data_IF_491470189395
#
_entry.id   IF_491470189395
#
_cell.length_a   1.000
_cell.length_b   1.000
_cell.length_c   1.000
_cell.angle_alpha   90.00
_cell.angle_beta   90.00
_cell.angle_gamma   90.00
#
_symmetry.space_group_name_H-M   'P 1'
#
loop_
_entity.id
_entity.type
_entity.pdbx_description
1 polymer ?
#
# COMPACT_ATOMS: atom_id res chain seq x y z
N UNK A 1 15.19 5.41 -18.94
CA UNK A 1 14.15 6.15 -18.22
C UNK A 1 15.22 6.29 -16.64
N UNK A 2 15.50 7.14 -16.50
CA UNK A 2 16.15 7.32 -14.66
C UNK A 2 15.21 6.80 -13.47
N UNK A 3 16.47 5.89 -12.59
CA UNK A 3 15.31 6.02 -11.50
C UNK A 3 15.54 6.48 -10.35
N UNK A 4 14.84 7.82 -10.69
CA UNK A 4 14.81 8.95 -9.71
C UNK A 4 14.80 8.80 -8.72
N UNK A 5 13.89 7.93 -8.13
CA UNK A 5 13.96 7.73 -6.78
C UNK A 5 14.71 6.49 -6.14
N UNK A 6 15.20 5.94 -7.01
CA UNK A 6 16.09 4.33 -6.88
C UNK A 6 15.19 3.54 -6.34
N UNK A 7 14.40 3.63 -7.06
CA UNK A 7 12.51 2.56 -6.84
C UNK A 7 13.52 1.14 -7.17
N UNK A 8 14.65 0.77 -7.52
CA UNK A 8 15.05 -0.52 -7.63
C UNK A 8 16.17 -0.67 -6.50
N UNK A 9 16.43 0.77 -5.81
CA UNK A 9 17.57 0.70 -5.02
C UNK A 9 17.19 0.27 -3.36
N UNK A 10 18.03 1.09 -2.26
CA UNK A 10 17.50 0.47 -1.30
C UNK A 10 17.31 2.25 -0.80
N UNK A 11 16.87 2.81 -0.95
CA UNK A 11 16.62 4.55 -0.99
C UNK A 11 15.20 4.56 -0.18
N UNK A 12 14.40 4.36 -0.90
CA UNK A 12 12.54 4.21 -0.34
C UNK A 12 13.50 3.56 1.00
N UNK A 13 13.32 2.63 0.96
CA UNK A 13 13.70 1.64 2.44
C UNK A 13 14.08 1.85 3.24
N UNK A 14 15.18 2.80 2.91
CA UNK A 14 16.30 3.25 3.72
C UNK A 14 15.33 4.30 4.81
N UNK A 15 14.70 5.03 4.17
CA UNK A 15 14.16 6.80 4.37
C UNK A 15 12.92 5.81 4.75
N UNK A 16 12.05 4.99 4.80
CA UNK A 16 11.32 4.62 5.20
C UNK A 16 11.29 4.15 6.65
N UNK A 17 12.59 2.63 6.38
CA UNK A 17 13.09 2.60 7.83
C UNK A 17 14.89 2.88 7.80
N UNK A 18 14.82 4.12 8.86
CA UNK A 18 15.83 4.76 8.97
C UNK A 18 16.59 4.33 9.81
N UNK A 19 18.15 3.81 9.88
CA UNK A 19 19.22 2.83 10.55
C UNK A 19 19.15 4.40 11.92
N UNK A 20 19.33 3.30 12.81
CA UNK A 20 19.53 4.62 13.99
C UNK A 20 18.61 5.25 14.62
N UNK A 21 17.51 5.46 14.08
CA UNK A 21 16.59 6.64 13.95
C UNK A 21 15.06 5.88 14.82
N UNK A 22 14.72 6.46 16.04
CA UNK A 22 13.11 6.13 16.35
C UNK A 22 12.14 6.60 14.91
N UNK A 23 11.27 5.46 15.18
CA UNK A 23 10.16 5.64 14.13
C UNK A 23 8.92 5.53 15.27
N UNK A 24 7.75 6.72 14.76
CA UNK A 24 7.14 7.37 13.60
C UNK A 24 8.74 8.27 13.25
N UNK A 25 8.80 8.97 12.44
CA UNK A 25 9.70 9.82 12.10
C UNK A 25 8.97 11.08 10.93
N UNK A 26 9.35 12.24 10.53
CA UNK A 26 9.58 12.72 9.30
C UNK A 26 9.34 12.93 8.64
N UNK A 27 10.78 11.96 8.08
CA UNK A 27 10.99 11.52 6.98
C UNK A 27 10.50 10.39 6.49
N UNK A 28 9.87 9.54 6.93
CA UNK A 28 9.05 8.63 6.59
C UNK A 28 7.42 9.29 6.02
N UNK A 29 7.04 10.33 6.47
CA UNK A 29 5.94 11.01 6.39
C UNK A 29 6.30 11.82 5.44
N UNK A 30 6.78 12.53 5.20
CA UNK A 30 7.42 13.46 4.17
C UNK A 30 7.36 12.20 2.68
N UNK A 31 8.24 10.88 2.52
CA UNK A 31 8.44 10.23 1.63
C UNK A 31 7.29 9.10 1.37
N UNK A 32 6.12 9.21 2.31
CA UNK A 32 5.15 8.32 2.08
C UNK A 32 3.93 9.23 1.25
N UNK A 33 3.81 11.26 1.54
CA UNK A 33 3.19 11.81 0.54
C UNK A 33 3.84 11.88 -0.63
N UNK A 34 5.22 11.60 -0.74
CA UNK A 34 6.34 11.97 -1.98
C UNK A 34 5.26 10.74 -2.89
N UNK A 35 5.98 9.72 -2.64
CA UNK A 35 5.33 8.03 -3.49
C UNK A 35 3.84 8.31 -3.63
N UNK A 36 3.00 9.19 -2.51
CA UNK A 36 1.74 9.08 -3.06
C UNK A 36 1.05 10.06 -3.68
N UNK A 37 1.88 11.31 -3.85
CA UNK A 37 1.83 12.11 -5.03
C UNK A 37 2.32 11.92 -6.41
N UNK A 38 3.65 10.95 -6.28
CA UNK A 38 4.06 10.42 -7.54
C UNK A 38 2.79 9.34 -8.38
N UNK A 39 2.53 8.42 -7.20
CA UNK A 39 1.41 7.38 -7.51
C UNK A 39 -0.01 7.48 -8.49
N UNK A 40 -0.70 8.94 -8.07
CA UNK A 40 -1.34 10.19 -8.73
C UNK A 40 -0.96 9.78 -9.83
N UNK A 41 0.57 10.15 -10.94
CA UNK A 41 0.19 10.18 -12.35
C UNK A 41 0.24 8.40 -12.73
N UNK A 42 -0.08 8.52 -14.10
CA UNK A 42 0.16 6.99 -14.97
C UNK A 42 1.57 6.68 -15.02
N UNK A 43 2.42 7.40 -15.17
CA UNK A 43 3.54 7.47 -15.48
C UNK A 43 4.17 7.07 -13.94
N UNK A 44 3.92 7.99 -12.96
CA UNK A 44 4.42 7.63 -11.85
C UNK A 44 4.19 6.15 -11.39
N UNK A 45 2.95 5.61 -11.50
CA UNK A 45 2.00 4.35 -11.20
C UNK A 45 3.35 3.64 -12.05
N UNK A 46 3.46 3.44 -13.54
CA UNK A 46 4.49 2.55 -14.26
C UNK A 46 5.73 2.44 -13.75
N UNK A 47 6.55 3.81 -13.08
CA UNK A 47 7.76 3.75 -12.97
C UNK A 47 7.79 2.79 -11.41
N UNK A 48 6.54 3.33 -10.37
CA UNK A 48 6.84 2.70 -8.90
C UNK A 48 6.37 1.01 -9.33
N UNK A 49 5.30 0.31 -9.84
CA UNK A 49 5.19 -0.71 -10.02
C UNK A 49 6.11 -1.84 -10.59
N UNK A 50 7.13 -0.92 -11.50
CA UNK A 50 8.07 -1.41 -11.90
C UNK A 50 9.41 -2.44 -11.25
N UNK A 51 9.14 -1.96 -9.76
CA UNK A 51 9.68 -2.41 -9.22
C UNK A 51 9.37 -3.59 -7.91
N UNK A 52 9.33 -4.76 -8.15
CA UNK A 52 9.15 -5.52 -7.90
C UNK A 52 8.89 -5.46 -5.71
N UNK A 53 10.16 -5.62 -5.40
CA UNK A 53 11.06 -5.22 -4.36
C UNK A 53 10.68 -4.26 -3.44
N UNK A 54 10.23 -3.45 -4.12
CA UNK A 54 9.75 -2.01 -3.74
C UNK A 54 7.80 -2.52 -3.08
N UNK A 55 7.62 -2.79 -4.19
CA UNK A 55 5.84 -2.52 -3.96
C UNK A 55 5.49 -3.92 -2.77
N UNK A 56 6.35 -5.15 -2.31
CA UNK A 56 6.51 -6.11 -1.43
C UNK A 56 6.62 -5.21 -0.36
N UNK A 57 7.72 -4.38 -0.21
CA UNK A 57 8.41 -3.62 1.03
C UNK A 57 7.20 -2.72 1.51
N UNK A 58 6.72 -1.99 0.30
CA UNK A 58 5.50 -1.22 0.82
C UNK A 58 4.15 -1.60 1.62
N UNK A 59 4.05 -2.99 1.15
CA UNK A 59 2.91 -4.13 1.10
C UNK A 59 3.35 -4.17 2.71
N UNK A 60 4.60 -4.87 3.11
CA UNK A 60 5.39 -5.46 4.37
C UNK A 60 4.76 -4.15 5.09
N UNK A 61 5.68 -3.08 5.24
CA UNK A 61 5.40 -1.42 6.00
C UNK A 61 4.00 -1.36 6.45
N UNK A 62 3.12 -1.50 5.22
CA UNK A 62 1.37 -1.34 5.50
C UNK A 62 1.27 -2.05 6.86
N UNK A 63 1.21 -3.70 6.46
CA UNK A 63 0.88 -4.47 7.23
C UNK A 63 1.75 -4.78 8.66
N UNK A 64 2.77 -3.47 8.80
CA UNK A 64 3.52 -3.51 9.70
C UNK A 64 4.45 -4.78 10.23
N UNK A 65 4.12 -5.64 9.26
CA UNK A 65 5.41 -6.51 9.26
C UNK A 65 6.75 -6.53 9.02
N UNK A 66 7.14 -4.71 9.07
CA UNK A 66 8.77 -4.46 9.24
C UNK A 66 8.68 -3.94 10.56
N UNK A 67 9.95 -4.01 11.16
CA UNK A 67 10.16 -3.57 12.49
C UNK A 67 10.11 -2.23 12.71
N UNK A 68 9.46 -1.40 12.04
CA UNK A 68 8.77 0.18 11.72
C UNK A 68 7.69 0.43 12.59
N UNK A 69 7.72 1.56 13.43
CA UNK A 69 6.22 2.00 13.42
C UNK A 69 5.98 3.34 12.81
N UNK A 70 4.60 3.39 12.67
CA UNK A 70 4.04 4.06 11.62
C UNK A 70 2.81 5.25 12.31
N UNK A 71 3.07 6.96 11.93
CA UNK A 71 2.33 7.29 12.42
C UNK A 71 0.83 7.07 11.88
N UNK A 72 0.02 7.77 12.17
CA UNK A 72 -1.49 7.40 10.83
C UNK A 72 -1.50 8.23 9.94
N UNK A 73 -0.53 9.50 9.35
CA UNK A 73 -0.49 9.85 8.16
C UNK A 73 0.59 9.21 7.73
N UNK A 74 1.59 8.68 8.05
CA UNK A 74 2.05 7.76 7.07
C UNK A 74 1.56 6.75 6.60
N UNK A 75 0.62 5.98 8.00
CA UNK A 75 -0.17 4.41 7.16
C UNK A 75 -1.05 5.07 6.26
N UNK A 76 -1.72 5.88 6.10
CA UNK A 76 -3.00 6.61 5.39
C UNK A 76 -2.16 6.69 4.19
N UNK A 77 -1.37 7.52 3.77
CA UNK A 77 -0.29 7.87 2.21
C UNK A 77 0.24 6.66 1.70
N UNK A 78 0.52 5.48 2.57
CA UNK A 78 1.28 3.94 2.17
C UNK A 78 -0.39 3.30 1.75
N UNK A 79 -1.04 3.94 2.42
CA UNK A 79 -2.60 2.59 1.90
C UNK A 79 -2.85 3.30 0.81
N UNK A 80 -3.15 4.72 0.47
CA UNK A 80 -3.32 5.30 -0.66
C UNK A 80 -2.33 5.12 -1.97
N UNK A 81 -0.96 5.29 -1.48
CA UNK A 81 -0.39 4.98 -2.27
C UNK A 81 -0.35 3.25 -3.00
N UNK A 82 -0.59 2.50 -1.89
CA UNK A 82 -1.02 0.79 -2.55
C UNK A 82 -2.52 0.57 -3.42
N UNK A 83 -3.20 1.40 -2.71
CA UNK A 83 -4.61 1.28 -3.59
C UNK A 83 -4.49 1.97 -5.18
N UNK A 84 -3.73 3.62 -5.77
CA UNK A 84 -3.40 3.54 -6.28
C UNK A 84 -2.41 2.91 -7.19
N UNK A 85 -1.74 2.15 -6.86
CA UNK A 85 -0.79 1.13 -7.71
C UNK A 85 -1.29 -0.24 -7.93
N UNK A 86 -2.56 -0.77 -7.40
CA UNK A 86 -3.56 -1.72 -7.64
C UNK A 86 -4.37 -1.14 -8.59
N UNK A 87 -4.30 -0.06 -9.65
CA UNK A 87 -5.02 0.00 -10.79
C UNK A 87 -4.05 -0.83 -11.84
N UNK A 88 -2.65 -1.00 -11.85
CA UNK A 88 -2.09 -2.03 -12.14
C UNK A 88 -2.36 -3.53 -11.79
N UNK A 89 -2.51 -3.89 -13.15
CA UNK A 89 -2.47 -5.60 -12.90
C UNK A 89 -1.91 -6.22 -11.97
N UNK A 90 -0.32 -6.19 -12.50
CA UNK A 90 0.74 -6.90 -11.72
C UNK A 90 0.97 -6.25 -10.64
N UNK A 91 0.66 -5.18 -10.12
CA UNK A 91 1.11 -4.75 -8.75
C UNK A 91 -0.43 -5.43 -7.93
N UNK A 92 -1.51 -5.79 -8.26
CA UNK A 92 -2.54 -6.15 -8.17
C UNK A 92 -2.43 -8.14 -7.48
N UNK A 93 -1.99 -8.46 -7.98
CA UNK A 93 -1.84 -9.79 -8.16
C UNK A 93 -0.79 -9.90 -6.90
N UNK A 94 0.22 -9.04 -7.23
CA UNK A 94 1.33 -9.06 -5.91
C UNK A 94 0.90 -8.81 -4.81
N UNK A 95 -0.63 -7.68 -4.55
CA UNK A 95 -0.75 -7.70 -3.27
C UNK A 95 -1.56 -8.74 -2.94
N UNK A 96 -2.43 -9.52 -3.68
CA UNK A 96 -3.23 -10.94 -3.63
C UNK A 96 -1.97 -11.69 -2.94
N UNK A 97 -1.12 -12.37 -3.48
CA UNK A 97 0.27 -13.00 -3.09
C UNK A 97 0.37 -12.95 -1.84
N UNK A 98 0.30 -11.67 -1.49
CA UNK A 98 0.67 -11.12 -0.25
C UNK A 98 -0.14 -10.79 1.39
N UNK A 99 -1.33 -11.58 0.55
CA UNK A 99 -2.49 -12.20 1.55
C UNK A 99 -3.11 -10.24 2.06
N UNK A 100 -3.01 -9.47 1.14
CA UNK A 100 -3.62 -7.86 1.37
C UNK A 100 -4.99 -8.29 1.52
N UNK A 101 -6.13 -9.28 0.64
CA UNK A 101 -7.37 -9.93 0.86
C UNK A 101 -7.59 -9.43 2.34
N UNK A 102 -7.28 -10.80 2.80
CA UNK A 102 -7.63 -10.98 4.28
C UNK A 102 -7.29 -9.65 5.70
N UNK A 103 -5.94 -9.07 4.85
CA UNK A 103 -5.30 -8.10 6.06
C UNK A 103 -6.26 -7.06 5.77
N UNK A 104 -6.99 -6.03 4.51
CA UNK A 104 -7.76 -5.78 4.43
C UNK A 104 -9.07 -5.68 5.20
N UNK A 105 -9.70 -7.29 5.00
CA UNK A 105 -11.10 -7.36 5.56
C UNK A 105 -11.00 -7.34 7.03
N UNK A 106 -9.65 -8.00 7.93
CA UNK A 106 -9.62 -7.92 9.23
C UNK A 106 -9.69 -6.40 9.74
N UNK A 107 -8.84 -5.51 8.95
CA UNK A 107 -8.80 -4.38 9.03
C UNK A 107 -10.08 -3.82 9.04
N UNK A 108 -10.59 -3.56 7.98
CA UNK A 108 -12.26 -3.14 8.20
C UNK A 108 -12.98 -3.71 8.85
N UNK A 109 -12.98 -4.79 9.22
CA UNK A 109 -13.67 -5.40 10.81
C UNK A 109 -13.71 -4.68 11.72
N UNK A 110 -12.70 -4.43 11.85
CA UNK A 110 -11.83 -2.88 13.49
C UNK A 110 -12.90 -2.53 13.70
N UNK A 111 -13.23 -1.74 15.15
CA UNK A 111 -13.97 -0.12 15.01
C UNK A 111 -12.81 1.12 15.22
N UNK A 112 -13.81 1.77 14.05
CA UNK A 112 -13.79 3.59 14.09
C UNK A 112 -12.29 3.24 13.32
N UNK A 113 -12.38 3.36 11.57
CA UNK A 113 -11.58 3.68 10.88
C UNK A 113 -11.24 5.21 10.65
N UNK A 114 -10.46 6.22 10.47
CA UNK A 114 -10.12 7.49 10.09
C UNK A 114 -10.81 7.44 8.56
N UNK A 115 -11.88 8.39 8.14
CA UNK A 115 -12.97 8.43 6.94
C UNK A 115 -11.49 8.15 5.21
N UNK A 116 -10.38 8.53 5.51
CA UNK A 116 -9.53 8.83 4.90
C UNK A 116 -8.69 7.37 4.72
N UNK A 117 -8.81 6.91 5.83
CA UNK A 117 -8.22 4.69 5.83
C UNK A 117 -9.18 4.46 5.54
N UNK A 118 -10.57 4.42 5.72
CA UNK A 118 -11.35 3.64 5.32
C UNK A 118 -11.65 3.65 3.65
N UNK A 119 -11.95 4.89 3.01
CA UNK A 119 -12.06 4.95 1.59
C UNK A 119 -10.74 4.48 0.92
N UNK A 120 -9.40 4.71 1.30
CA UNK A 120 -8.39 3.87 0.84
C UNK A 120 -8.73 2.36 0.98
N UNK A 121 -8.59 1.85 1.93
CA UNK A 121 -8.52 0.47 2.19
C UNK A 121 -9.98 0.08 1.61
N UNK A 122 -11.24 0.35 1.28
CA UNK A 122 -12.06 -0.46 0.71
C UNK A 122 -12.11 -0.03 -0.97
N UNK A 123 -11.68 0.66 -1.11
CA UNK A 123 -11.24 1.21 -2.89
C UNK A 123 -10.41 0.22 -3.20
N UNK A 124 -9.14 0.12 -2.38
CA UNK A 124 -8.24 -0.90 -2.30
C UNK A 124 -8.36 -2.35 -2.39
N UNK A 125 -9.79 -2.76 -1.67
CA UNK A 125 -10.31 -4.26 -1.55
C UNK A 125 -10.84 -4.58 -2.81
N UNK A 126 -11.84 -3.10 -3.21
CA UNK A 126 -12.72 -3.43 -4.97
C UNK A 126 -11.65 -3.47 -5.66
N UNK A 127 -10.29 -3.28 -6.13
CA UNK A 127 -9.46 -3.31 -6.76
C UNK A 127 -9.11 -4.39 -7.16
N UNK A 128 -8.64 -4.94 -5.99
CA UNK A 128 -8.24 -6.21 -5.62
C UNK A 128 -9.31 -7.39 -6.33
N UNK A 129 -10.10 -7.64 -6.09
CA UNK A 129 -11.65 -7.76 -6.16
C UNK A 129 -12.07 -7.99 -7.48
N UNK A 130 -11.29 -7.07 -8.30
CA UNK A 130 -11.63 -7.36 -9.70
C UNK A 130 -11.27 -8.49 -10.51
N UNK A 131 -10.36 -8.88 -9.95
CA UNK A 131 -9.25 -10.25 -9.75
C UNK A 131 -10.37 -11.86 -9.25
N UNK A 132 -10.45 -12.72 -9.97
CA UNK A 132 -11.18 -13.92 -9.17
C UNK A 132 -10.25 -14.22 -7.76
N UNK A 133 -9.50 -14.98 -7.91
CA UNK A 133 -8.51 -15.43 -6.54
C UNK A 133 -8.96 -14.08 -5.84
N UNK A 134 -8.90 -13.05 -6.19
CA UNK A 134 -9.29 -12.33 -4.58
C UNK A 134 -10.69 -12.34 -4.08
N UNK A 135 -12.03 -12.69 -5.06
CA UNK A 135 -13.55 -12.74 -4.87
C UNK A 135 -13.12 -14.07 -4.26
N UNK A 136 -12.77 -15.42 -4.25
CA UNK A 136 -12.65 -16.09 -3.66
C UNK A 136 -12.34 -15.98 -2.39
N UNK A 137 -10.95 -15.46 -1.93
CA UNK A 137 -10.43 -15.24 -0.59
C UNK A 137 -11.45 -13.71 -0.06
N UNK A 138 -12.02 -13.31 -0.42
CA UNK A 138 -12.88 -12.21 0.26
C UNK A 138 -14.21 -12.63 0.71
N UNK A 139 -14.57 -12.53 2.20
CA UNK A 139 -16.37 -13.01 2.33
C UNK A 139 -17.15 -12.15 1.78
N UNK A 140 -17.69 -13.25 1.51
CA UNK A 140 -19.33 -13.23 0.70
C UNK A 140 -20.03 -12.04 1.02
N UNK A 141 -20.20 -11.80 2.37
CA UNK A 141 -20.78 -10.60 3.23
C UNK A 141 -20.11 -9.21 2.48
N UNK A 142 -18.75 -8.97 2.61
CA UNK A 142 -18.36 -8.30 2.29
C UNK A 142 -17.95 -7.72 0.48
N UNK A 143 -17.84 -8.49 0.15
CA UNK A 143 -18.24 -8.61 -1.61
C UNK A 143 -19.21 -7.86 -1.84
N UNK A 144 -20.64 -8.58 -1.24
CA UNK A 144 -22.02 -7.70 -2.01
C UNK A 144 -22.02 -6.29 -1.14
N UNK A 145 -21.12 -5.91 -0.11
CA UNK A 145 -21.02 -4.58 0.04
C UNK A 145 -20.17 -3.68 -0.90
N UNK A 146 -19.22 -4.28 -1.87
CA UNK A 146 -18.76 -3.76 -2.84
C UNK A 146 -19.37 -3.83 -4.21
N UNK A 147 -20.27 -4.25 -4.27
CA UNK A 147 -21.39 -4.10 -5.59
C UNK A 147 -22.92 -3.40 -4.98
#
# INVERSE_FOLDING_TARGET
RHDVLSVHGRLVRDMLQPADTSTPHPLQQSLARLINTVASLRAGRDYLASSHSLLVHLINTVKLESNVRLDNVTSDMLLATLQKLSLRRNARLMMIEKDMVEWLVSRLSGECERLYSLEYSTALLLNLCLHVEARERCPTTVLKLLT
#
